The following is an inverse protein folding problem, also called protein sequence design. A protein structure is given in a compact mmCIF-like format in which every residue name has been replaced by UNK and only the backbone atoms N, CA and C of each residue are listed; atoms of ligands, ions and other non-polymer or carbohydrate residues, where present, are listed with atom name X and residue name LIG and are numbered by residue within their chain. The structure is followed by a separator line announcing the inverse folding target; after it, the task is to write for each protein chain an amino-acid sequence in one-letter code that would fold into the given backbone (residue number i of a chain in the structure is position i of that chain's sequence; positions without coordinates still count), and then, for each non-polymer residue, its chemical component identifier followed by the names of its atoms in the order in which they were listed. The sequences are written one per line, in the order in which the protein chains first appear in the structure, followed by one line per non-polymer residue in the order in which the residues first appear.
data_IF_199442402381
#
_entry.id   IF_199442402381
#
_cell.length_a   1.000
_cell.length_b   1.000
_cell.length_c   1.000
_cell.angle_alpha   90.00
_cell.angle_beta   90.00
_cell.angle_gamma   90.00
#
_symmetry.space_group_name_H-M   'P 1'
#
loop_
_entity.id
_entity.type
_entity.pdbx_description
1 polymer ?
#
# COMPACT_ATOMS: atom_id res chain seq x y z
N UNK A 1 -15.52 26.43 -20.99
CA UNK A 1 -14.61 25.37 -21.11
C UNK A 1 -14.57 24.39 -19.62
N UNK A 2 -15.05 23.81 -19.31
CA UNK A 2 -14.56 23.08 -17.91
C UNK A 2 -12.91 22.80 -16.99
N UNK A 3 -13.08 23.55 -16.45
CA UNK A 3 -12.15 23.56 -15.39
C UNK A 3 -11.26 22.43 -15.16
N UNK A 4 -10.35 21.83 -15.27
CA UNK A 4 -9.86 20.29 -14.85
C UNK A 4 -9.23 21.12 -13.24
N UNK A 5 -10.05 21.06 -12.53
CA UNK A 5 -9.67 21.12 -10.70
C UNK A 5 -8.35 19.71 -10.74
N UNK A 6 -7.65 20.83 -10.43
CA UNK A 6 -6.64 19.91 -10.22
C UNK A 6 -6.74 19.07 -8.98
N UNK A 7 -6.77 17.57 -9.61
CA UNK A 7 -7.32 16.46 -8.42
C UNK A 7 -6.12 16.71 -7.08
N UNK A 8 -6.32 17.21 -6.17
CA UNK A 8 -5.26 17.33 -4.94
C UNK A 8 -5.00 15.72 -5.03
N UNK A 9 -4.61 14.67 -5.18
CA UNK A 9 -3.96 13.84 -4.62
C UNK A 9 -2.93 13.38 -4.03
N UNK A 10 -4.11 12.85 -2.52
CA UNK A 10 -3.91 12.24 -1.28
C UNK A 10 -3.63 10.93 -1.42
N UNK A 11 -2.40 10.88 -1.20
CA UNK A 11 -1.80 9.06 -1.29
C UNK A 11 -2.66 8.64 0.54
N UNK A 12 -2.72 7.58 0.55
CA UNK A 12 -3.58 6.87 1.43
C UNK A 12 -2.64 5.68 1.93
N UNK A 13 -1.93 5.59 2.79
CA UNK A 13 -0.87 4.28 3.34
C UNK A 13 -1.97 4.08 4.54
N UNK A 14 -1.76 2.40 4.58
CA UNK A 14 -2.47 0.97 5.07
C UNK A 14 -1.42 0.31 5.63
N UNK A 15 -1.06 -0.14 7.08
CA UNK A 15 -0.32 -1.42 7.11
C UNK A 15 -1.14 -2.55 6.86
N UNK A 16 -0.75 -3.41 6.01
CA UNK A 16 -1.14 -4.88 5.70
C UNK A 16 -0.10 -5.79 5.75
N UNK A 17 -0.06 -6.66 6.63
CA UNK A 17 0.74 -7.60 6.87
C UNK A 17 0.25 -8.83 5.79
N UNK A 18 -0.80 -8.80 6.14
CA UNK A 18 -1.45 -10.08 5.09
C UNK A 18 -1.00 -10.39 3.40
N UNK A 19 -0.20 -9.37 2.84
CA UNK A 19 0.45 -9.58 1.79
C UNK A 19 1.83 -10.78 1.94
N UNK A 20 2.32 -10.48 2.97
CA UNK A 20 3.29 -11.94 2.90
C UNK A 20 2.78 -13.12 3.45
N UNK A 21 1.23 -13.29 2.98
CA UNK A 21 1.25 -14.54 3.24
C UNK A 21 1.35 -15.47 2.63
N UNK A 22 2.07 -16.89 3.02
CA UNK A 22 2.51 -17.84 2.43
C UNK A 22 1.01 -18.74 2.23
N UNK A 23 0.84 -18.92 0.96
CA UNK A 23 -0.86 -19.73 0.78
C UNK A 23 -0.34 -21.28 0.67
N UNK A 24 1.17 -21.66 -0.13
CA UNK A 24 0.80 -22.70 -0.90
C UNK A 24 0.76 -23.92 -0.14
N UNK A 25 0.62 -24.21 1.61
CA UNK A 25 0.84 -25.11 2.97
C UNK A 25 -1.23 -25.27 2.89
N UNK A 26 -1.80 -25.87 1.96
CA UNK A 26 -3.10 -25.75 2.26
C UNK A 26 -3.82 -24.39 2.84
N UNK A 27 -5.21 -24.69 3.18
CA UNK A 27 -6.34 -23.48 3.66
C UNK A 27 -5.67 -22.11 4.30
N UNK A 28 -4.86 -22.77 5.56
CA UNK A 28 -4.47 -21.47 6.55
C UNK A 28 -3.41 -20.57 6.40
N UNK A 29 -3.84 -19.68 5.73
CA UNK A 29 -2.43 -18.70 5.34
C UNK A 29 -1.17 -18.47 6.50
N UNK A 30 -0.01 -18.71 6.23
CA UNK A 30 0.93 -18.38 7.22
C UNK A 30 1.94 -16.88 6.99
N UNK A 31 1.91 -16.13 7.80
CA UNK A 31 2.62 -15.18 8.03
C UNK A 31 3.81 -14.82 9.03
N UNK A 32 4.76 -15.82 9.16
CA UNK A 32 5.70 -16.10 9.66
C UNK A 32 6.86 -14.76 9.40
N UNK A 33 6.97 -14.62 7.45
CA UNK A 33 7.65 -13.93 6.64
C UNK A 33 7.17 -12.17 7.24
N UNK A 34 6.30 -11.76 7.72
CA UNK A 34 5.91 -10.76 8.31
C UNK A 34 6.48 -10.07 9.49
N UNK A 35 7.25 -8.87 9.55
CA UNK A 35 7.82 -7.97 10.56
C UNK A 35 6.46 -7.91 12.08
N UNK A 36 6.79 -8.36 13.09
CA UNK A 36 6.39 -8.18 14.62
C UNK A 36 6.22 -6.75 14.93
N UNK A 37 4.92 -6.57 16.01
CA UNK A 37 5.47 -5.55 17.12
C UNK A 37 5.68 -4.25 16.24
N UNK A 38 6.48 -4.24 17.53
CA UNK A 38 7.15 -2.45 17.45
C UNK A 38 7.95 -2.25 16.56
N UNK A 39 9.04 -3.39 15.80
CA UNK A 39 9.75 -3.00 14.75
C UNK A 39 8.85 -2.62 13.27
N UNK A 40 7.89 -3.55 12.94
CA UNK A 40 6.82 -3.02 11.84
C UNK A 40 6.41 -2.10 12.06
N UNK A 41 6.11 -1.84 13.16
CA UNK A 41 5.35 -0.25 13.03
C UNK A 41 6.56 1.20 13.16
N UNK A 42 7.91 0.14 13.50
CA UNK A 42 9.06 1.07 13.08
C UNK A 42 8.78 1.62 11.57
N UNK A 43 9.47 0.29 10.67
CA UNK A 43 9.47 0.12 9.45
C UNK A 43 8.02 1.20 8.67
N UNK A 44 6.98 1.22 9.07
CA UNK A 44 5.55 1.48 8.61
C UNK A 44 6.05 3.21 8.68
N UNK A 45 6.49 3.88 9.66
CA UNK A 45 6.74 5.18 10.00
C UNK A 45 7.43 5.38 9.04
N UNK A 46 8.45 4.62 9.19
CA UNK A 46 9.53 5.21 8.35
C UNK A 46 9.10 5.19 6.52
N UNK A 47 8.46 4.15 6.06
CA UNK A 47 7.64 4.47 4.98
C UNK A 47 7.05 5.46 4.97
N UNK A 48 5.85 5.95 5.53
CA UNK A 48 5.08 7.46 5.50
C UNK A 48 6.53 8.46 4.90
N UNK A 49 7.48 8.80 6.20
CA UNK A 49 8.05 9.75 6.10
C UNK A 49 8.79 9.45 4.72
N UNK A 50 9.48 8.99 4.19
CA UNK A 50 9.79 8.59 3.14
C UNK A 50 8.98 8.64 1.56
N UNK A 51 7.65 8.37 1.84
CA UNK A 51 6.30 8.95 0.82
C UNK A 51 6.64 10.36 0.76
N UNK A 52 6.35 11.02 2.35
CA UNK A 52 6.23 12.41 2.35
C UNK A 52 7.11 12.68 1.98
N UNK A 53 8.32 12.27 1.96
CA UNK A 53 9.75 13.40 1.49
C UNK A 53 9.48 13.82 -0.44
N UNK A 54 9.37 12.40 -0.75
CA UNK A 54 8.91 12.28 -2.15
C UNK A 54 7.25 12.76 -2.86
N UNK A 55 6.56 13.21 -2.14
CA UNK A 55 5.45 14.20 -3.27
C UNK A 55 5.72 15.32 -3.01
N UNK A 56 5.10 16.17 -3.83
CA UNK A 56 5.11 17.86 -3.36
C UNK A 56 3.88 18.46 -2.49
N UNK A 57 3.96 18.40 -1.36
CA UNK A 57 3.32 18.99 -0.53
C UNK A 57 3.41 18.18 0.67
N UNK A 58 4.77 17.31 1.05
CA UNK A 58 4.95 16.87 2.18
C UNK A 58 4.33 15.80 3.17
N UNK A 59 4.11 16.00 4.18
CA UNK A 59 3.54 15.38 5.11
C UNK A 59 1.62 15.51 4.89
N UNK A 60 1.48 16.68 4.63
CA UNK A 60 0.26 17.13 4.24
C UNK A 60 -0.86 16.71 3.27
N UNK A 61 0.17 15.64 2.21
CA UNK A 61 -0.48 15.33 1.40
C UNK A 61 -0.60 13.53 1.24
N UNK A 62 0.22 12.84 2.89
CA UNK A 62 0.28 11.50 3.16
C UNK A 62 -0.91 11.38 4.64
N UNK A 63 -2.25 10.91 4.09
CA UNK A 63 -2.50 10.34 4.53
C UNK A 63 -2.51 8.95 5.54
N UNK A 64 -2.27 8.44 6.33
CA UNK A 64 -2.55 7.28 6.98
C UNK A 64 -3.50 6.58 7.95
N UNK A 65 -3.33 5.09 7.90
CA UNK A 65 -4.53 4.68 8.34
C UNK A 65 -4.11 4.51 10.31
N UNK A 66 -4.55 3.14 10.79
CA UNK A 66 -3.96 3.53 12.33
C UNK A 66 -3.48 1.96 12.44
N UNK A 67 -2.13 1.90 12.34
CA UNK A 67 -0.84 0.77 12.64
C UNK A 67 -1.87 -0.21 13.66
N UNK A 68 -1.96 -1.85 12.80
CA UNK A 68 -2.57 -2.97 13.52
C UNK A 68 -3.86 -2.34 14.32
N UNK A 69 -4.77 -1.45 13.82
CA UNK A 69 -6.30 -1.02 13.84
C UNK A 69 -7.13 -2.46 12.77
N UNK A 70 -8.55 -2.70 13.40
CA UNK A 70 -9.45 -3.52 12.29
C UNK A 70 -9.55 -2.21 11.73
N UNK A 71 -9.80 -2.68 10.49
CA UNK A 71 -10.23 -0.97 9.61
C UNK A 71 -11.03 -1.45 7.89
N UNK A 72 -12.13 -0.60 8.16
CA UNK A 72 -13.35 -0.89 6.97
C UNK A 72 -12.54 0.76 6.00
N UNK A 73 -12.02 -0.29 5.11
CA UNK A 73 -10.86 0.95 4.23
C UNK A 73 -12.14 0.91 2.73
N UNK A 74 -12.65 2.02 2.73
CA UNK A 74 -13.20 2.17 1.75
C UNK A 74 -11.79 3.36 0.15
N UNK A 75 -12.16 2.32 -0.99
CA UNK A 75 -11.15 3.19 -2.31
C UNK A 75 -12.00 3.29 -2.87
N UNK A 76 -12.06 4.09 -4.02
CA UNK A 76 -12.54 3.73 -5.75
C UNK A 76 -11.12 3.83 -6.73
N UNK A 77 -11.83 2.97 -7.60
CA UNK A 77 -10.13 2.71 -8.17
C UNK A 77 -11.17 3.40 -9.53
N UNK A 78 -10.04 4.67 -9.80
CA UNK A 78 -10.34 5.51 -11.58
C UNK A 78 -10.01 4.31 -12.21
N UNK A 79 -10.14 4.24 -12.75
CA UNK A 79 -9.20 3.26 -14.10
C UNK A 79 -10.00 1.53 -14.43
N UNK A 80 -9.41 0.67 -13.36
CA UNK A 80 -8.71 0.10 -12.11
C UNK A 80 -7.15 0.12 -12.72
N UNK A 81 -6.29 0.01 -11.84
CA UNK A 81 -4.97 0.06 -12.15
C UNK A 81 -4.64 -0.60 -10.97
N UNK A 82 -3.77 -1.80 -11.03
CA UNK A 82 -3.32 -2.53 -9.17
C UNK A 82 -1.72 -2.43 -9.75
N UNK A 83 -0.60 -2.00 -9.04
CA UNK A 83 0.79 -2.55 -9.05
C UNK A 83 0.67 -3.03 -7.68
N UNK A 84 1.53 -3.80 -7.94
CA UNK A 84 2.47 -4.31 -6.86
C UNK A 84 3.83 -4.25 -6.90
N UNK A 85 4.27 -3.74 -5.85
CA UNK A 85 6.04 -3.88 -5.81
C UNK A 85 6.40 -4.11 -4.59
N UNK A 86 7.69 -5.04 -4.65
CA UNK A 86 8.36 -6.11 -3.45
C UNK A 86 9.78 -5.82 -3.67
N UNK A 87 9.96 -4.78 -2.74
CA UNK A 87 11.34 -3.95 -2.42
C UNK A 87 12.49 -5.19 -2.84
N UNK A 88 11.98 -6.52 -2.46
CA UNK A 88 13.25 -7.79 -2.86
C UNK A 88 12.86 -8.36 -4.64
N UNK A 89 12.47 -7.71 -5.28
CA UNK A 89 12.77 -7.87 -6.71
C UNK A 89 12.77 -6.67 -7.43
N UNK A 90 14.39 -6.78 -7.09
CA UNK A 90 14.91 -5.85 -7.86
C UNK A 90 15.57 -5.76 -9.24
N UNK A 91 14.55 -6.66 -9.79
CA UNK A 91 14.80 -6.72 -11.41
C UNK A 91 14.17 -6.10 -12.17
N UNK A 92 15.24 -4.96 -12.68
CA UNK A 92 14.46 -4.42 -14.35
C UNK A 92 14.01 -5.05 -15.45
N UNK A 93 12.20 -5.16 -15.46
CA UNK A 93 11.97 -5.55 -16.24
C UNK A 93 10.57 -5.99 -16.32
N UNK A 94 10.12 -6.40 -14.60
CA UNK A 94 8.46 -6.65 -14.47
C UNK A 94 8.11 -6.16 -13.73
N UNK A 95 7.47 -4.86 -14.57
CA UNK A 95 5.89 -4.48 -14.20
C UNK A 95 5.30 -5.60 -13.93
N UNK A 96 5.28 -5.77 -12.80
CA UNK A 96 3.81 -7.10 -12.97
C UNK A 96 2.49 -6.00 -13.32
N UNK A 97 1.66 -6.88 -13.96
CA UNK A 97 0.68 -6.02 -15.02
C UNK A 97 -0.14 -6.06 -14.13
N UNK A 98 -1.33 -4.80 -13.99
CA UNK A 98 -2.26 -4.55 -13.77
C UNK A 98 -3.19 -5.39 -13.25
N UNK A 99 -3.05 -6.34 -12.32
CA UNK A 99 -4.46 -7.40 -12.01
C UNK A 99 -5.78 -6.77 -11.58
N UNK A 100 -6.87 -7.06 -12.22
CA UNK A 100 -8.00 -6.56 -12.25
C UNK A 100 -8.28 -6.43 -10.70
N UNK A 101 -9.14 -5.20 -9.89
CA UNK A 101 -9.22 -5.27 -8.51
C UNK A 101 -10.21 -6.47 -8.50
N UNK A 102 -10.62 -7.37 -7.68
CA UNK A 102 -12.08 -8.42 -7.23
C UNK A 102 -12.80 -7.51 -6.97
N UNK A 103 -13.96 -7.85 -7.44
CA UNK A 103 -15.28 -7.24 -6.91
C UNK A 103 -15.71 -7.23 -5.71
N UNK A 104 -15.93 -6.03 -5.09
CA UNK A 104 -16.04 -5.65 -3.64
C UNK A 104 -17.65 -7.07 -3.11
#
# INVERSE_FOLDING_TARGET
MPNFQEKVLTNKSVSQFTLLAKTKKGAKPDFHAAAKGDHARTLYNKVLEEVAKGLPGGQSRVGDGVFGAMMDVALVNDGPVTIQLDSKETKSGNILQPSPTPPQ
#
